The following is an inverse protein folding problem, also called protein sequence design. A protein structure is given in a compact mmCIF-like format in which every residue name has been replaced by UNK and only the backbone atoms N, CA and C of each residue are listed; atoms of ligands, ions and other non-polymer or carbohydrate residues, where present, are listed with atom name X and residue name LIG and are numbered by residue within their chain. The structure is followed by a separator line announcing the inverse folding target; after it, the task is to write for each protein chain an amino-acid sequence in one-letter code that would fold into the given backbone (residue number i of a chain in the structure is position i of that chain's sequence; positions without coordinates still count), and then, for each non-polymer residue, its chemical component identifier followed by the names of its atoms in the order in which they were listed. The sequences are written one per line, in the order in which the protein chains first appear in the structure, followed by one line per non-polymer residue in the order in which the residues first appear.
data_IF_003248543414
#
_entry.id   IF_003248543414
#
_cell.length_a   1.000
_cell.length_b   1.000
_cell.length_c   1.000
_cell.angle_alpha   90.00
_cell.angle_beta   90.00
_cell.angle_gamma   90.00
#
_symmetry.space_group_name_H-M   'P 1'
#
loop_
_entity.id
_entity.type
_entity.pdbx_description
1 polymer ?
#
# COMPACT_ATOMS: atom_id res chain seq x y z
N UNK A 1 6.40 12.92 -3.47
CA UNK A 1 5.91 13.20 -1.61
C UNK A 1 4.08 13.58 -2.11
N UNK A 2 3.40 13.28 -1.39
CA UNK A 2 2.01 12.85 -1.87
C UNK A 2 1.19 13.66 -0.56
N UNK A 3 0.10 15.22 -0.97
CA UNK A 3 -0.58 15.29 0.57
C UNK A 3 -2.03 14.68 0.03
N UNK A 4 -2.35 13.98 1.04
CA UNK A 4 -3.99 13.64 1.52
C UNK A 4 -5.09 13.75 2.15
N UNK A 5 -6.08 14.73 1.65
CA UNK A 5 -6.71 15.17 2.90
C UNK A 5 -8.10 14.73 2.41
N UNK A 6 -8.85 13.39 3.30
CA UNK A 6 -9.97 12.74 3.34
C UNK A 6 -11.01 12.92 4.51
N UNK A 7 -12.08 11.75 4.73
CA UNK A 7 -12.89 11.85 5.46
C UNK A 7 -13.02 10.41 5.48
N UNK A 8 -13.10 9.70 6.72
CA UNK A 8 -12.83 8.46 6.54
C UNK A 8 -13.92 8.31 8.16
N UNK A 9 -14.71 7.41 8.03
CA UNK A 9 -15.76 6.92 9.31
C UNK A 9 -16.23 8.17 9.51
N UNK A 10 -16.42 9.42 8.54
CA UNK A 10 -16.91 10.75 9.08
C UNK A 10 -15.88 11.45 9.78
N UNK A 11 -14.83 11.21 9.88
CA UNK A 11 -13.71 12.17 10.30
C UNK A 11 -12.98 12.70 9.68
N UNK A 12 -12.61 13.58 9.55
CA UNK A 12 -11.07 14.12 8.90
C UNK A 12 -9.76 13.70 8.93
N UNK A 13 -9.01 13.39 7.89
CA UNK A 13 -7.89 13.15 7.66
C UNK A 13 -6.90 13.97 7.38
N UNK A 14 -5.51 13.34 7.56
CA UNK A 14 -4.86 14.01 6.49
C UNK A 14 -3.23 13.57 7.09
N UNK A 15 -2.75 13.39 5.95
CA UNK A 15 -1.58 12.56 5.43
C UNK A 15 -0.81 13.30 4.81
N UNK A 16 0.84 13.19 5.28
CA UNK A 16 1.46 13.18 3.79
C UNK A 16 2.63 12.18 3.52
N UNK A 17 2.58 11.85 2.65
CA UNK A 17 3.13 10.31 2.40
C UNK A 17 4.28 10.12 1.13
N UNK A 18 5.67 9.58 2.02
CA UNK A 18 6.51 9.55 1.20
C UNK A 18 7.24 8.54 0.83
N UNK A 19 7.00 8.46 -0.66
CA UNK A 19 6.97 7.49 -1.58
C UNK A 19 8.13 6.80 -1.50
N UNK A 20 9.08 5.84 -1.55
CA UNK A 20 10.36 5.33 -1.78
C UNK A 20 10.13 4.37 -2.56
N UNK A 21 11.34 4.29 -3.99
CA UNK A 21 11.48 2.74 -4.41
C UNK A 21 12.56 1.95 -3.60
N UNK A 22 12.44 0.60 -3.53
CA UNK A 22 13.10 -0.26 -2.41
C UNK A 22 12.94 -1.49 -3.00
N UNK A 23 14.19 -2.33 -2.47
CA UNK A 23 14.16 -3.35 -3.06
C UNK A 23 14.66 -4.29 -1.75
N UNK A 24 14.23 -5.77 -2.00
CA UNK A 24 14.51 -6.45 -0.53
C UNK A 24 15.55 -7.16 -0.61
N UNK A 25 16.62 -6.85 0.23
CA UNK A 25 17.79 -7.79 0.22
C UNK A 25 17.63 -9.40 0.33
N UNK A 26 16.80 -9.83 1.00
CA UNK A 26 16.52 -11.34 0.70
C UNK A 26 15.04 -11.06 -0.75
N UNK A 27 15.86 -11.44 -1.57
CA UNK A 27 15.39 -11.60 -3.11
C UNK A 27 14.38 -12.79 -3.03
N UNK A 28 14.51 -14.05 -1.92
CA UNK A 28 13.70 -15.04 -1.87
C UNK A 28 11.83 -14.49 -1.16
N UNK A 29 12.04 -13.21 -0.58
CA UNK A 29 10.80 -12.84 -0.60
C UNK A 29 9.77 -12.55 -2.07
N UNK A 30 10.51 -12.34 -2.63
CA UNK A 30 9.56 -11.44 -4.23
C UNK A 30 8.71 -13.49 -4.33
N UNK A 31 9.60 -14.29 -4.38
CA UNK A 31 9.20 -15.94 -4.63
C UNK A 31 7.29 -16.17 -3.30
N UNK A 32 7.29 -15.77 -2.31
CA UNK A 32 6.40 -16.05 -1.65
C UNK A 32 5.40 -15.46 -2.09
N UNK A 33 3.95 -16.04 -1.73
CA UNK A 33 2.62 -16.06 -2.23
C UNK A 33 2.26 -14.66 -1.51
N UNK A 34 2.65 -14.39 -0.05
CA UNK A 34 2.65 -13.48 0.70
C UNK A 34 4.04 -13.30 2.24
N UNK A 35 3.72 -12.35 2.53
CA UNK A 35 4.65 -12.08 3.77
C UNK A 35 3.55 -11.67 4.89
N UNK A 36 3.81 -11.74 6.19
CA UNK A 36 3.42 -11.14 7.64
C UNK A 36 3.70 -10.24 7.94
N UNK A 37 2.42 -9.43 7.45
CA UNK A 37 2.81 -7.68 8.01
C UNK A 37 2.43 -7.42 9.60
N UNK A 38 3.26 -6.61 10.70
CA UNK A 38 2.86 -6.55 11.65
C UNK A 38 2.78 -4.73 11.98
N UNK A 39 1.48 -4.25 12.80
CA UNK A 39 0.82 -2.68 12.53
C UNK A 39 0.76 -2.71 14.27
N UNK A 40 1.93 -2.41 15.09
CA UNK A 40 1.37 -2.68 16.28
C UNK A 40 1.49 -3.44 16.99
N UNK A 41 -0.15 -4.03 17.61
CA UNK A 41 -0.23 -5.27 17.72
C UNK A 41 -1.30 -5.89 16.75
N UNK A 42 -1.77 -5.59 15.34
CA UNK A 42 -2.06 -6.28 14.16
C UNK A 42 -1.55 -7.00 13.65
N UNK A 43 -1.47 -8.25 13.32
CA UNK A 43 -1.04 -9.30 11.93
C UNK A 43 -2.28 -8.88 10.84
N UNK A 44 -1.76 -9.01 10.00
CA UNK A 44 -2.07 -9.00 8.37
C UNK A 44 -0.95 -9.69 7.70
N UNK A 45 -2.14 -10.39 6.78
CA UNK A 45 -1.19 -10.82 5.28
C UNK A 45 -0.94 -9.58 4.32
N UNK A 46 0.37 -9.26 3.67
CA UNK A 46 0.65 -8.76 3.10
C UNK A 46 0.89 -9.70 1.65
N UNK A 47 0.08 -8.85 0.31
CA UNK A 47 0.12 -9.64 -0.62
C UNK A 47 0.80 -9.18 -1.81
N UNK A 48 1.25 -9.46 -3.04
CA UNK A 48 1.85 -9.14 -4.31
C UNK A 48 0.52 -8.57 -5.03
N UNK A 49 0.12 -7.63 -5.63
CA UNK A 49 -0.81 -7.75 -5.89
C UNK A 49 -0.42 -6.38 -7.44
N UNK A 50 -0.36 -6.91 -8.68
CA UNK A 50 0.10 -5.99 -9.84
C UNK A 50 -0.99 -4.53 -10.43
N UNK A 51 -0.75 -3.46 -11.04
CA UNK A 51 -0.95 -2.48 -10.98
C UNK A 51 -2.43 -2.97 -11.68
N UNK A 52 -2.45 -3.59 -12.81
CA UNK A 52 -4.02 -4.26 -13.58
C UNK A 52 -4.73 -4.63 -12.68
N UNK A 53 -4.14 -5.47 -12.03
CA UNK A 53 -5.72 -6.35 -10.58
C UNK A 53 -5.84 -5.18 -9.71
N UNK A 54 -5.06 -4.03 -9.22
CA UNK A 54 -5.83 -3.22 -8.43
C UNK A 54 -6.58 -2.18 -9.39
N UNK A 55 -6.57 -1.79 -10.66
CA UNK A 55 -7.01 -1.27 -12.11
C UNK A 55 -8.38 -1.85 -11.57
N UNK A 56 -8.92 -3.07 -12.08
CA UNK A 56 -9.75 -4.01 -12.27
C UNK A 56 -10.56 -4.26 -11.44
N UNK A 57 -10.06 -4.46 -10.14
CA UNK A 57 -10.49 -5.57 -8.80
C UNK A 57 -11.43 -4.46 -7.66
N UNK A 58 -11.45 -5.10 -6.80
CA UNK A 58 -12.33 -4.45 -5.66
C UNK A 58 -11.80 -4.18 -4.66
N UNK A 59 -9.84 -4.12 -4.66
CA UNK A 59 -8.86 -3.56 -4.02
C UNK A 59 -8.58 -2.03 -4.88
N UNK A 60 -8.58 -1.06 -3.87
CA UNK A 60 -8.46 0.47 -4.29
C UNK A 60 -6.85 0.53 -3.35
N UNK A 61 -5.84 1.01 -4.66
CA UNK A 61 -4.48 1.54 -3.70
C UNK A 61 -4.99 2.86 -3.84
N UNK A 62 -4.73 3.38 -1.93
CA UNK A 62 -5.19 4.59 -1.71
C UNK A 62 -3.78 5.34 -1.16
N UNK A 63 -3.70 6.39 -1.06
CA UNK A 63 -4.14 7.30 -1.40
C UNK A 63 -4.24 7.49 -2.96
N UNK A 64 -4.91 7.93 -4.13
CA UNK A 64 -4.75 7.60 -5.76
C UNK A 64 -3.78 8.49 -5.87
N UNK A 65 -2.86 9.60 -5.56
CA UNK A 65 -2.31 9.78 -5.81
C UNK A 65 -0.88 8.88 -5.83
N UNK A 66 -0.91 8.06 -5.27
CA UNK A 66 0.53 6.52 -5.50
C UNK A 66 0.55 6.60 -6.51
N UNK A 67 -0.57 6.13 -8.16
CA UNK A 67 -0.99 6.11 -9.15
C UNK A 67 0.40 6.90 -9.46
N UNK A 68 0.84 8.27 -9.28
CA UNK A 68 1.55 9.32 -10.47
C UNK A 68 3.02 8.54 -10.07
N UNK A 69 3.36 7.44 -9.21
CA UNK A 69 4.87 6.74 -9.29
C UNK A 69 4.97 5.59 -9.61
N UNK A 70 4.17 4.90 -10.27
CA UNK A 70 3.42 3.73 -10.91
C UNK A 70 3.91 3.54 -12.37
#
# INVERSE_FOLDING_TARGET
IVENIFVYEGEPGHEMVFVYDGRFVDESLYDRESLEGVEGKRQFKAVWRSPVALRAGPCYLVPEEIWTFL
#
